data_IF_607975134657
#
_entry.id   IF_607975134657
#
_cell.length_a   1.000
_cell.length_b   1.000
_cell.length_c   1.000
_cell.angle_alpha   90.00
_cell.angle_beta   90.00
_cell.angle_gamma   90.00
#
_symmetry.space_group_name_H-M   'P 1'
#
loop_
_entity.id
_entity.type
_entity.pdbx_description
1 polymer ?
#
# COMPACT_ATOMS: atom_id res chain seq x y z
N UNK A 1 -5.75 -0.40 -22.09
CA UNK A 1 -5.77 -0.24 -21.61
C UNK A 1 -4.88 0.21 -20.40
N UNK A 2 -5.49 1.07 -20.19
CA UNK A 2 -5.16 1.92 -19.62
C UNK A 2 -4.72 1.67 -18.19
N UNK A 3 -4.30 1.90 -18.71
CA UNK A 3 -3.90 2.17 -17.44
C UNK A 3 -4.07 2.85 -16.89
N UNK A 4 -4.24 3.57 -16.80
CA UNK A 4 -4.64 4.23 -15.52
C UNK A 4 -4.26 3.94 -14.29
N UNK A 5 -3.73 2.96 -14.27
CA UNK A 5 -3.24 2.95 -12.92
C UNK A 5 -2.76 3.70 -12.11
N UNK A 6 -2.79 4.98 -12.03
CA UNK A 6 -1.89 6.17 -11.27
C UNK A 6 -3.47 5.87 -10.31
N UNK A 7 -4.82 6.45 -10.17
CA UNK A 7 -6.04 6.14 -9.35
C UNK A 7 -5.61 5.69 -8.33
N UNK A 8 -6.01 5.85 -6.81
CA UNK A 8 -5.61 4.84 -6.27
C UNK A 8 -6.84 4.80 -5.88
N UNK A 9 -7.03 2.96 -5.31
CA UNK A 9 -7.87 1.77 -5.59
C UNK A 9 -7.81 1.27 -4.60
N UNK A 10 -9.20 0.70 -3.76
CA UNK A 10 -9.45 -0.10 -2.83
C UNK A 10 -8.44 -1.34 -2.88
N UNK A 11 -8.18 -2.01 -4.48
CA UNK A 11 -7.62 -3.26 -4.43
C UNK A 11 -6.10 -2.86 -4.22
N UNK A 12 -5.72 -1.49 -4.17
CA UNK A 12 -4.25 -0.70 -4.33
C UNK A 12 -3.60 -1.26 -3.23
N UNK A 13 -4.71 -0.58 -2.26
CA UNK A 13 -4.43 -0.85 -0.68
C UNK A 13 -4.47 -2.22 -0.41
N UNK A 14 -5.21 -3.10 -0.62
CA UNK A 14 -4.84 -4.21 -0.34
C UNK A 14 -3.80 -4.91 -0.97
N UNK A 15 -2.84 -4.99 -1.20
CA UNK A 15 -1.93 -5.32 -2.21
C UNK A 15 -0.59 -4.82 -1.34
N UNK A 16 -0.45 -3.57 -1.18
CA UNK A 16 0.34 -3.00 -0.04
C UNK A 16 0.20 -3.71 1.80
N UNK A 17 -0.63 -3.99 1.91
CA UNK A 17 -1.12 -4.45 3.00
C UNK A 17 -0.46 -5.62 3.06
N UNK A 18 -0.52 -7.01 2.14
CA UNK A 18 -0.24 -7.98 1.97
C UNK A 18 1.39 -8.11 1.54
N UNK A 19 2.03 -6.90 0.98
CA UNK A 19 2.69 -6.96 1.16
C UNK A 19 3.88 -6.59 1.88
N UNK A 20 3.14 -5.27 2.85
CA UNK A 20 3.19 -5.30 4.68
C UNK A 20 3.65 -6.47 5.20
N UNK A 21 2.60 -7.51 5.18
CA UNK A 21 2.49 -8.31 6.07
C UNK A 21 3.49 -9.54 5.66
N UNK A 22 3.95 -9.43 3.78
CA UNK A 22 4.83 -10.39 3.61
C UNK A 22 6.20 -10.06 4.35
N UNK A 23 6.77 -8.67 4.65
CA UNK A 23 8.08 -7.92 5.05
C UNK A 23 7.90 -8.39 6.39
N UNK A 24 7.15 -8.22 7.10
CA UNK A 24 7.02 -8.33 8.11
C UNK A 24 7.19 -9.87 8.97
N UNK A 25 6.69 -10.87 7.60
CA UNK A 25 7.14 -12.23 8.18
C UNK A 25 8.59 -12.55 7.97
N UNK A 26 9.18 -11.99 6.28
CA UNK A 26 10.14 -12.45 6.64
C UNK A 26 11.29 -11.23 7.57
N UNK A 27 10.64 -10.74 8.63
CA UNK A 27 11.82 -9.94 9.33
C UNK A 27 11.83 -8.80 9.20
N UNK A 28 11.31 -8.08 7.64
CA UNK A 28 12.46 -6.98 7.45
C UNK A 28 11.26 -5.97 7.97
N UNK A 29 11.92 -5.00 9.03
CA UNK A 29 10.47 -4.34 9.63
C UNK A 29 11.16 -2.99 8.96
N UNK A 30 12.12 -2.70 8.25
CA UNK A 30 12.09 -1.73 7.37
C UNK A 30 10.88 -1.71 6.39
N UNK A 31 11.27 -2.54 5.37
CA UNK A 31 10.54 -2.78 4.39
C UNK A 31 8.84 -2.79 4.95
N UNK A 32 8.86 -3.57 5.74
CA UNK A 32 6.96 -2.99 6.46
C UNK A 32 6.89 -1.91 7.00
N UNK A 33 7.64 -1.00 7.33
CA UNK A 33 7.68 0.39 7.70
C UNK A 33 7.06 0.87 6.73
N UNK A 34 8.39 0.58 5.03
CA UNK A 34 7.77 1.61 4.38
C UNK A 34 6.64 1.24 3.54
N UNK A 35 6.11 0.02 3.62
CA UNK A 35 5.22 -0.76 2.84
C UNK A 35 3.60 0.44 3.76
N UNK A 36 3.85 0.10 5.27
CA UNK A 36 2.60 1.24 5.58
C UNK A 36 2.47 2.43 5.29
N UNK A 37 3.89 2.84 5.09
CA UNK A 37 3.67 4.56 4.52
C UNK A 37 3.15 4.68 3.44
N UNK A 38 3.08 3.75 2.34
CA UNK A 38 2.36 4.16 1.22
C UNK A 38 1.27 3.93 1.58
N UNK A 39 1.04 2.59 2.08
CA UNK A 39 -0.41 2.23 2.43
C UNK A 39 -1.08 3.58 3.24
N UNK A 40 -0.86 4.08 3.82
CA UNK A 40 -1.66 5.55 4.67
C UNK A 40 -1.55 6.35 3.95
N UNK A 41 -0.67 6.55 2.96
CA UNK A 41 -0.45 8.14 1.78
C UNK A 41 -1.79 7.62 1.29
N UNK A 42 -1.88 6.25 0.76
CA UNK A 42 -2.91 5.78 -0.35
C UNK A 42 -4.42 5.84 0.15
N UNK A 43 -4.34 5.76 1.84
CA UNK A 43 -5.95 5.76 1.99
C UNK A 43 -6.02 7.16 2.49
N UNK A 44 -5.08 7.76 2.98
CA UNK A 44 -5.59 9.42 2.97
C UNK A 44 -5.80 9.91 2.16
N UNK A 45 -5.18 9.57 0.29
CA UNK A 45 -5.92 10.22 -0.73
C UNK A 45 -7.30 9.59 -0.84
N UNK A 46 -7.41 8.33 -0.72
CA UNK A 46 -9.07 7.77 -0.76
C UNK A 46 -10.01 8.66 -0.05
N UNK A 47 -9.62 8.85 1.46
CA UNK A 47 -10.49 9.50 1.90
C UNK A 47 -10.29 11.12 1.80
N UNK A 48 -9.65 11.93 1.28
CA UNK A 48 -9.85 13.30 1.02
C UNK A 48 -10.14 13.69 -0.24
N UNK A 49 -11.64 13.10 -0.50
CA UNK A 49 -12.11 13.97 -1.27
C UNK A 49 -13.20 14.89 -0.92
#
# INVERSE_FOLDING_TARGET
APAGGDAPRPSTALGLLERAEARARAGDWQGYGEALDELRALLQRLGSR
#
